data_IF_001083485455
#
_entry.id   IF_001083485455
#
_cell.length_a   1.000
_cell.length_b   1.000
_cell.length_c   1.000
_cell.angle_alpha   90.00
_cell.angle_beta   90.00
_cell.angle_gamma   90.00
#
_symmetry.space_group_name_H-M   'P 1'
#
loop_
_entity.id
_entity.type
_entity.pdbx_description
1 polymer ?
#
# COMPACT_ATOMS: atom_id res chain seq x y z
N UNK A 1 22.19 -4.19 -12.99
CA UNK A 1 20.97 -3.63 -12.89
C UNK A 1 20.94 -2.33 -13.10
N UNK A 2 20.31 -1.33 -14.03
CA UNK A 2 20.02 -0.13 -14.32
C UNK A 2 19.43 0.78 -12.98
N UNK A 3 20.48 1.53 -11.95
CA UNK A 3 19.60 1.94 -11.06
C UNK A 3 18.75 2.88 -11.36
N UNK A 4 17.25 2.75 -11.19
CA UNK A 4 16.37 4.00 -11.13
C UNK A 4 16.57 4.29 -10.29
N UNK A 5 17.03 5.67 -10.42
CA UNK A 5 17.25 6.83 -9.75
C UNK A 5 15.39 6.88 -8.98
N UNK A 6 15.29 7.45 -7.79
CA UNK A 6 13.76 7.91 -7.20
C UNK A 6 12.96 8.65 -8.23
N UNK A 7 13.63 9.83 -8.68
CA UNK A 7 12.59 10.86 -9.63
C UNK A 7 12.22 9.93 -10.71
N UNK A 8 12.43 9.05 -11.18
CA UNK A 8 12.03 8.37 -12.69
C UNK A 8 10.70 7.22 -11.46
N UNK A 9 11.20 6.90 -10.43
CA UNK A 9 10.36 5.91 -9.66
C UNK A 9 8.65 6.96 -9.45
N UNK A 10 9.03 8.04 -9.06
CA UNK A 10 8.27 9.13 -8.71
C UNK A 10 7.38 9.51 -9.79
N UNK A 11 8.18 9.81 -10.87
CA UNK A 11 7.92 9.87 -12.08
C UNK A 11 6.35 8.97 -12.89
N UNK A 12 7.11 7.49 -12.58
CA UNK A 12 6.49 6.51 -13.35
C UNK A 12 5.24 6.38 -12.63
N UNK A 13 5.20 6.20 -10.96
CA UNK A 13 4.11 6.02 -10.40
C UNK A 13 3.60 7.03 -10.02
N UNK A 14 3.55 8.32 -10.30
CA UNK A 14 2.18 9.31 -10.73
C UNK A 14 1.65 8.90 -11.77
N UNK A 15 2.20 8.57 -13.44
CA UNK A 15 1.70 8.61 -14.23
C UNK A 15 0.81 7.76 -14.42
N UNK A 16 0.72 6.71 -13.27
CA UNK A 16 -0.41 5.28 -13.84
C UNK A 16 -1.79 5.71 -12.61
N UNK A 17 -1.23 7.19 -11.90
CA UNK A 17 -2.68 7.69 -11.30
C UNK A 17 -3.70 8.21 -12.20
N UNK A 18 -4.93 8.05 -11.85
CA UNK A 18 -6.09 8.61 -12.82
C UNK A 18 -7.37 9.21 -11.66
N UNK A 19 -8.27 10.08 -12.57
CA UNK A 19 -9.05 10.59 -12.28
C UNK A 19 -8.49 11.47 -10.54
N UNK A 20 -9.75 11.38 -9.51
CA UNK A 20 -9.33 11.62 -8.31
C UNK A 20 -7.55 11.67 -7.39
N UNK A 21 -6.79 10.46 -7.79
CA UNK A 21 -5.66 10.38 -7.59
C UNK A 21 -4.40 11.01 -8.54
N UNK A 22 -4.81 10.94 -10.00
CA UNK A 22 -4.23 12.19 -10.22
C UNK A 22 -3.97 13.72 -9.73
N UNK A 23 -5.88 14.04 -9.63
CA UNK A 23 -5.68 15.56 -9.18
C UNK A 23 -4.61 15.50 -7.85
N UNK A 24 -4.74 14.96 -6.74
CA UNK A 24 -4.47 14.86 -5.68
C UNK A 24 -2.88 14.77 -5.83
N UNK A 25 -2.11 13.78 -6.09
CA UNK A 25 -1.08 13.75 -6.89
C UNK A 25 -0.15 15.13 -7.54
N UNK A 26 -1.04 15.67 -8.08
CA UNK A 26 -0.37 17.00 -8.59
C UNK A 26 -0.24 18.28 -7.46
N UNK A 27 -1.18 17.95 -6.96
CA UNK A 27 -1.41 18.61 -5.79
C UNK A 27 0.06 18.65 -4.31
N UNK A 28 -0.18 17.23 -3.77
CA UNK A 28 0.97 16.81 -3.46
C UNK A 28 2.38 17.19 -3.75
N UNK A 29 2.68 16.55 -5.32
CA UNK A 29 3.85 17.07 -5.65
C UNK A 29 4.28 18.14 -5.85
N UNK A 30 3.36 19.14 -5.72
CA UNK A 30 3.67 20.67 -5.81
C UNK A 30 3.96 21.23 -4.31
N UNK A 31 3.30 20.64 -3.44
CA UNK A 31 3.61 20.71 -1.88
C UNK A 31 5.16 20.40 -1.47
N UNK A 32 5.19 18.94 -1.70
CA UNK A 32 6.43 18.25 -1.27
C UNK A 32 7.88 18.33 -2.44
N UNK A 33 7.40 19.30 -2.93
CA UNK A 33 8.62 19.43 -4.07
C UNK A 33 8.75 20.49 -4.23
N UNK A 34 8.31 21.95 -3.14
CA UNK A 34 8.54 22.97 -2.51
C UNK A 34 10.03 23.03 -2.69
N UNK A 35 10.42 24.83 -2.99
CA UNK A 35 12.04 24.92 -2.44
C UNK A 35 12.99 23.88 -3.06
N UNK A 36 12.67 23.11 -4.10
CA UNK A 36 13.32 22.34 -4.83
C UNK A 36 13.75 20.61 -3.86
N UNK A 37 12.91 20.43 -2.99
CA UNK A 37 12.74 19.16 -2.48
C UNK A 37 12.73 18.11 -3.46
N UNK A 38 13.94 16.96 -3.56
CA UNK A 38 13.56 15.78 -4.28
C UNK A 38 12.77 15.01 -3.48
N UNK A 39 11.56 14.73 -4.36
CA UNK A 39 10.45 13.63 -3.70
C UNK A 39 11.25 11.96 -3.91
N UNK A 40 11.66 11.28 -3.00
CA UNK A 40 12.09 10.07 -3.01
C UNK A 40 10.59 9.22 -3.28
N UNK A 41 10.93 8.25 -3.53
CA UNK A 41 9.93 6.97 -3.86
C UNK A 41 9.68 6.76 -2.31
N UNK A 42 10.25 6.26 -1.18
CA UNK A 42 9.54 5.93 0.03
C UNK A 42 8.77 7.35 0.30
N UNK A 43 9.01 8.65 -0.02
CA UNK A 43 8.04 9.56 0.66
C UNK A 43 6.64 9.39 -0.33
N UNK A 44 6.49 9.43 -1.58
CA UNK A 44 5.72 9.14 -2.51
C UNK A 44 4.88 8.36 -2.04
N UNK A 45 5.35 6.84 -1.64
CA UNK A 45 4.74 5.70 -0.90
C UNK A 45 3.93 6.00 -0.02
N UNK A 46 4.43 6.50 1.11
CA UNK A 46 3.98 7.26 2.55
C UNK A 46 2.95 8.05 2.58
N UNK A 47 2.72 9.15 1.48
CA UNK A 47 1.81 10.11 0.95
C UNK A 47 0.45 9.37 0.64
N UNK A 48 0.78 8.78 -0.14
CA UNK A 48 -0.12 7.51 -0.97
C UNK A 48 -0.55 6.92 -0.39
N UNK A 49 0.12 5.93 0.58
CA UNK A 49 -0.28 5.20 1.30
C UNK A 49 -1.46 5.74 2.66
N UNK A 50 -1.12 6.60 3.19
CA UNK A 50 -1.60 7.31 4.10
C UNK A 50 -3.09 7.88 3.43
N UNK A 51 -3.07 8.28 2.46
CA UNK A 51 -4.16 8.77 1.37
C UNK A 51 -5.31 7.87 1.44
N UNK A 52 -4.99 6.56 0.15
CA UNK A 52 -5.48 5.43 0.07
C UNK A 52 -5.88 4.08 0.95
N UNK A 53 -5.22 4.06 1.94
CA UNK A 53 -4.79 2.87 2.33
C UNK A 53 -4.78 3.23 4.14
N UNK A 54 -5.79 4.27 4.88
CA UNK A 54 -5.57 5.00 6.03
C UNK A 54 -5.34 4.00 7.06
N UNK A 55 -5.03 3.96 8.40
CA UNK A 55 -4.87 3.04 9.47
C UNK A 55 -6.25 2.32 10.12
N UNK A 56 -7.37 2.86 9.35
CA UNK A 56 -8.25 2.16 10.31
C UNK A 56 -9.02 1.11 8.75
N UNK A 57 -8.28 1.88 7.47
CA UNK A 57 -8.67 0.13 6.36
C UNK A 57 -7.98 -0.65 6.43
N UNK A 58 -6.40 -0.32 7.03
CA UNK A 58 -5.31 -1.50 7.44
C UNK A 58 -5.81 -1.99 9.10
N UNK A 59 -6.46 -1.65 9.60
CA UNK A 59 -6.59 -2.52 10.75
C UNK A 59 -8.20 -3.19 10.44
N UNK A 60 -8.82 -3.20 9.90
CA UNK A 60 -10.02 -3.82 9.52
C UNK A 60 -9.31 -5.25 8.37
N UNK A 61 -8.25 -4.89 7.77
CA UNK A 61 -8.26 -6.06 7.04
C UNK A 61 -6.99 -6.89 8.41
N UNK A 62 -6.67 -6.55 9.03
CA UNK A 62 -6.21 -7.57 10.40
C UNK A 62 -7.36 -7.83 11.20
N UNK A 63 -8.40 -7.00 11.37
CA UNK A 63 -9.73 -7.74 12.01
C UNK A 63 -9.92 -8.99 11.29
N UNK A 64 -10.53 -8.61 9.85
CA UNK A 64 -10.84 -9.62 8.41
C UNK A 64 -9.69 -10.70 9.08
N UNK A 65 -8.43 -10.49 9.24
CA UNK A 65 -7.46 -11.36 9.29
C UNK A 65 -7.90 -12.70 10.09
N UNK A 66 -8.22 -12.12 11.62
CA UNK A 66 -8.16 -12.61 12.86
C UNK A 66 -9.21 -13.50 13.05
N UNK A 67 -10.54 -12.66 12.30
CA UNK A 67 -11.60 -13.61 12.24
C UNK A 67 -12.29 -14.92 10.99
N UNK A 68 -11.39 -14.77 9.99
CA UNK A 68 -10.88 -15.50 8.75
C UNK A 68 -11.52 -17.35 9.69
N UNK A 69 -12.12 -17.96 9.25
CA UNK A 69 -12.37 -18.80 9.16
C UNK A 69 -13.03 -19.70 8.10
N UNK A 70 -12.45 -20.95 7.45
CA UNK A 70 -12.79 -21.97 6.64
C UNK A 70 -14.70 -21.61 6.44
N UNK A 71 -15.04 -21.94 7.48
CA UNK A 71 -16.57 -21.53 7.04
C UNK A 71 -17.23 -22.33 6.15
N UNK A 72 -18.14 -21.81 5.10
CA UNK A 72 -18.22 -23.02 3.81
C UNK A 72 -17.25 -22.86 2.87
N UNK A 73 -16.11 -22.22 2.85
CA UNK A 73 -15.08 -22.05 1.68
C UNK A 73 -14.52 -23.34 1.48
N UNK A 74 -13.97 -23.15 0.24
CA UNK A 74 -13.09 -24.64 -0.15
C UNK A 74 -11.82 -24.21 0.72
N UNK A 75 -11.21 -25.43 0.64
CA UNK A 75 -9.41 -25.12 1.18
C UNK A 75 -8.68 -24.55 0.14
N UNK A 76 -9.01 -24.02 -0.90
CA UNK A 76 -8.69 -23.33 -1.94
C UNK A 76 -8.75 -22.14 -1.69
N UNK A 77 -9.94 -21.51 -1.52
CA UNK A 77 -10.80 -20.35 -1.81
C UNK A 77 -9.75 -19.94 0.23
N UNK A 78 -10.16 -20.59 1.02
CA UNK A 78 -9.35 -20.35 2.07
C UNK A 78 -7.84 -19.94 2.48
N UNK A 79 -7.09 -20.76 1.77
CA UNK A 79 -5.54 -20.78 1.56
C UNK A 79 -5.42 -18.81 0.85
N UNK A 80 -6.04 -18.64 -0.52
CA UNK A 80 -5.86 -18.04 -0.90
C UNK A 80 -6.16 -16.44 0.03
N UNK A 81 -7.51 -16.99 0.41
CA UNK A 81 -7.91 -15.37 1.08
C UNK A 81 -6.83 -15.26 2.59
N UNK A 82 -6.38 -16.34 3.17
CA UNK A 82 -5.39 -15.96 4.40
C UNK A 82 -4.52 -15.85 3.61
N UNK A 83 -3.51 -15.92 2.52
CA UNK A 83 -2.77 -15.35 1.66
C UNK A 83 -2.70 -13.73 1.58
N UNK A 84 -3.78 -13.54 1.13
CA UNK A 84 -4.26 -12.75 0.80
C UNK A 84 -4.03 -11.42 2.20
N UNK A 85 -4.67 -11.86 3.29
CA UNK A 85 -4.68 -10.88 4.38
C UNK A 85 -3.39 -11.21 5.13
N UNK A 86 -3.08 -12.35 5.52
CA UNK A 86 -1.95 -12.61 6.15
C UNK A 86 -1.05 -11.38 5.96
N UNK A 87 -0.43 -10.52 4.76
CA UNK A 87 0.28 -9.57 4.70
C UNK A 87 0.19 -8.46 5.31
N UNK A 88 -1.44 -7.92 5.74
CA UNK A 88 -1.52 -7.00 6.41
C UNK A 88 -1.15 -7.37 7.79
N UNK A 89 -1.15 -8.26 8.28
CA UNK A 89 -0.98 -8.98 10.09
C UNK A 89 0.69 -8.94 10.49
N UNK A 90 1.78 -8.83 10.13
CA UNK A 90 2.95 -9.18 10.09
C UNK A 90 3.00 -9.78 11.37
N UNK A 91 2.47 -8.77 12.32
CA UNK A 91 3.20 -9.40 13.93
C UNK A 91 2.33 -11.16 14.34
N UNK A 92 1.28 -11.37 13.35
CA UNK A 92 1.11 -12.65 13.42
C UNK A 92 1.69 -13.42 12.83
N UNK A 93 2.10 -13.36 11.38
CA UNK A 93 2.60 -14.45 11.19
C UNK A 93 3.96 -15.18 11.17
N UNK A 94 4.40 -14.72 12.25
CA UNK A 94 5.12 -15.44 13.40
C UNK A 94 4.19 -16.42 14.45
N UNK A 95 3.81 -17.49 13.68
CA UNK A 95 2.72 -19.10 14.52
C UNK A 95 4.46 -19.80 14.66
N UNK A 96 4.85 -19.88 15.89
CA UNK A 96 6.10 -20.59 16.24
C UNK A 96 4.95 -21.25 16.98
N UNK A 97 5.10 -22.74 16.39
CA UNK A 97 4.67 -23.71 16.28
C UNK A 97 5.69 -24.49 17.02
#
# INVERSE_FOLDING_TARGET
AMRCLDEHRVLLGGYVLHDEADHWWRNANQRLGANGAVITWARFKREFLTKYFPADERNRKVIEFMELKQGGMSVYDYAAKFEELCRFAPHYNTMEA
#
